data_IF_450529380280
#
_entry.id   IF_450529380280
#
_cell.length_a   1.000
_cell.length_b   1.000
_cell.length_c   1.000
_cell.angle_alpha   90.00
_cell.angle_beta   90.00
_cell.angle_gamma   90.00
#
_symmetry.space_group_name_H-M   'P 1'
#
loop_
_entity.id
_entity.type
_entity.pdbx_description
1 polymer ?
#
# COMPACT_ATOMS: atom_id res chain seq x y z
N UNK A 1 -28.93 -4.34 22.32
CA UNK A 1 -28.01 -3.28 22.82
C UNK A 1 -27.33 -2.42 21.84
N UNK A 2 -27.34 -1.27 21.66
CA UNK A 2 -26.81 -0.42 20.14
C UNK A 2 -25.23 -0.20 21.18
N UNK A 3 -23.99 -0.39 20.57
CA UNK A 3 -23.08 -0.28 21.26
C UNK A 3 -22.21 1.40 20.83
N UNK A 4 -21.60 1.99 21.76
CA UNK A 4 -21.89 3.08 21.68
C UNK A 4 -20.53 3.43 20.71
N UNK A 5 -19.86 4.24 20.13
CA UNK A 5 -19.29 4.87 18.57
C UNK A 5 -18.07 4.02 18.85
N UNK A 6 -17.28 4.38 19.82
CA UNK A 6 -16.29 4.10 20.08
C UNK A 6 -16.04 2.59 20.11
N UNK A 7 -16.86 2.00 20.92
CA UNK A 7 -16.84 0.10 21.08
C UNK A 7 -16.96 0.19 19.52
N UNK A 8 -18.17 0.43 18.59
CA UNK A 8 -17.97 0.35 17.43
C UNK A 8 -16.87 0.18 16.96
N UNK A 9 -15.55 1.62 16.90
CA UNK A 9 -14.67 1.57 16.44
C UNK A 9 -13.57 0.27 17.06
N UNK A 10 -13.63 0.00 18.30
CA UNK A 10 -12.87 -0.68 18.58
C UNK A 10 -13.37 -1.98 17.71
N UNK A 11 -14.37 -2.52 17.93
CA UNK A 11 -14.45 -3.97 17.46
C UNK A 11 -14.23 -3.57 15.78
N UNK A 12 -14.40 -2.62 15.23
CA UNK A 12 -13.91 -2.61 13.85
C UNK A 12 -12.48 -2.83 13.98
N UNK A 13 -11.75 -2.18 14.37
CA UNK A 13 -10.12 -2.29 14.46
C UNK A 13 -9.96 -3.39 15.10
N UNK A 14 -9.99 -4.41 15.93
CA UNK A 14 -9.91 -5.38 16.22
C UNK A 14 -9.84 -6.66 15.29
N UNK A 15 -11.40 -6.59 14.14
CA UNK A 15 -11.94 -7.27 13.39
C UNK A 15 -10.70 -7.17 12.04
N UNK A 16 -10.15 -5.61 11.68
CA UNK A 16 -9.73 -5.36 10.95
C UNK A 16 -8.34 -5.76 10.69
N UNK A 17 -7.53 -5.31 12.35
CA UNK A 17 -6.29 -5.70 12.14
C UNK A 17 -5.71 -6.85 13.88
N UNK A 18 -6.21 -6.98 14.05
CA UNK A 18 -6.19 -7.72 15.82
C UNK A 18 -6.28 -9.61 14.98
N UNK A 19 -7.65 -9.71 15.25
CA UNK A 19 -7.85 -11.28 14.99
C UNK A 19 -8.00 -12.10 13.85
N UNK A 20 -6.92 -13.10 13.82
CA UNK A 20 -6.77 -13.90 12.65
C UNK A 20 -8.03 -14.29 12.22
N UNK A 21 -8.10 -14.21 10.97
CA UNK A 21 -8.97 -15.46 10.69
C UNK A 21 -8.92 -17.23 10.67
N UNK A 22 -7.54 -16.75 9.65
CA UNK A 22 -6.93 -18.32 9.61
C UNK A 22 -5.78 -18.14 9.11
N UNK A 23 -4.71 -19.12 9.82
CA UNK A 23 -3.19 -19.49 9.58
C UNK A 23 -2.97 -19.99 8.37
N UNK A 24 -2.30 -19.34 6.92
CA UNK A 24 -2.04 -19.65 6.35
C UNK A 24 -1.43 -20.95 6.12
N UNK A 25 -1.32 -22.23 5.72
CA UNK A 25 -0.61 -22.92 5.36
C UNK A 25 0.87 -22.70 4.54
N UNK A 26 1.87 -22.97 5.29
CA UNK A 26 3.48 -22.73 4.58
C UNK A 26 3.33 -23.73 3.73
N UNK A 27 4.08 -23.34 2.35
CA UNK A 27 4.86 -23.42 1.40
C UNK A 27 5.56 -24.27 1.39
N UNK A 28 5.55 -25.85 0.59
CA UNK A 28 6.67 -27.14 0.32
C UNK A 28 8.35 -25.95 0.47
N UNK A 29 9.36 -26.60 1.17
CA UNK A 29 10.96 -25.87 1.19
C UNK A 29 11.28 -25.87 -0.08
N UNK A 30 10.90 -26.32 -1.70
CA UNK A 30 11.33 -26.40 -2.58
C UNK A 30 10.82 -25.01 -3.10
N UNK A 31 9.71 -24.54 -2.98
CA UNK A 31 8.67 -23.50 -3.22
C UNK A 31 8.86 -22.55 -2.51
N UNK A 32 9.56 -22.59 -1.01
CA UNK A 32 9.92 -21.31 -0.09
C UNK A 32 11.24 -20.63 -1.01
N UNK A 33 12.23 -21.78 -0.83
CA UNK A 33 13.37 -20.80 -1.60
C UNK A 33 13.34 -20.40 -2.75
N UNK A 34 12.83 -20.97 -4.06
CA UNK A 34 12.48 -19.65 -5.04
C UNK A 34 11.83 -18.77 -4.28
N UNK A 35 10.70 -18.45 -3.85
CA UNK A 35 9.76 -17.55 -3.37
C UNK A 35 10.92 -16.70 -3.04
N UNK A 36 11.57 -17.12 -1.72
CA UNK A 36 12.73 -15.83 -1.43
C UNK A 36 13.66 -15.58 -2.65
N UNK A 37 14.68 -16.45 -3.71
CA UNK A 37 14.79 -16.19 -4.87
C UNK A 37 14.49 -15.16 -5.50
N UNK A 38 13.14 -15.42 -5.95
CA UNK A 38 12.41 -14.38 -7.22
C UNK A 38 12.14 -12.89 -6.41
N UNK A 39 11.49 -13.18 -4.93
CA UNK A 39 11.51 -12.01 -4.34
C UNK A 39 12.38 -10.99 -4.03
N UNK A 40 13.66 -11.79 -3.64
CA UNK A 40 15.02 -11.21 -3.00
C UNK A 40 15.53 -10.28 -4.60
N UNK A 41 15.43 -10.78 -6.20
CA UNK A 41 15.90 -10.38 -6.84
C UNK A 41 15.06 -8.98 -7.50
N UNK A 42 13.51 -9.34 -7.13
CA UNK A 42 12.65 -8.10 -7.52
C UNK A 42 12.63 -7.08 -6.54
N UNK A 43 12.68 -7.27 -5.74
CA UNK A 43 12.91 -6.12 -4.52
C UNK A 43 14.08 -5.51 -4.66
N UNK A 44 15.67 -5.70 -5.39
CA UNK A 44 16.35 -4.98 -6.04
C UNK A 44 15.88 -4.26 -6.79
N UNK A 45 15.56 -5.49 -8.25
CA UNK A 45 15.08 -4.26 -9.25
C UNK A 45 14.07 -3.42 -8.78
N UNK A 46 12.79 -3.51 -8.38
CA UNK A 46 11.87 -2.79 -8.07
C UNK A 46 12.35 -1.27 -6.83
N UNK A 47 13.22 -1.46 -6.08
CA UNK A 47 13.64 -0.64 -5.69
C UNK A 47 14.28 0.39 -6.19
N UNK A 48 15.61 0.05 -7.42
CA UNK A 48 16.27 0.35 -8.33
C UNK A 48 15.52 1.53 -9.16
N UNK A 49 14.49 0.66 -9.86
CA UNK A 49 13.36 1.04 -10.48
C UNK A 49 12.43 2.07 -10.08
N UNK A 50 11.98 2.14 -8.95
CA UNK A 50 11.48 2.98 -7.86
C UNK A 50 12.44 4.47 -7.87
N UNK A 51 13.45 4.37 -7.48
CA UNK A 51 14.36 5.49 -7.43
C UNK A 51 14.72 6.42 -8.39
N UNK A 52 14.77 5.74 -9.28
CA UNK A 52 14.82 6.08 -10.93
C UNK A 52 13.93 7.02 -11.53
N UNK A 53 12.59 6.11 -11.15
CA UNK A 53 11.18 6.92 -11.37
C UNK A 53 10.43 7.83 -11.15
N UNK A 54 11.31 8.26 -9.35
CA UNK A 54 11.01 9.59 -8.98
C UNK A 54 11.90 10.85 -8.96
N UNK A 55 12.85 10.39 -9.97
CA UNK A 55 13.86 11.52 -10.37
C UNK A 55 13.27 12.34 -11.88
N UNK A 56 12.44 11.20 -12.68
CA UNK A 56 12.19 11.91 -14.05
C UNK A 56 10.92 13.29 -13.44
N UNK A 57 11.55 13.91 -14.51
CA UNK A 57 10.82 15.55 -14.34
C UNK A 57 9.25 15.28 -14.33
N UNK A 58 8.72 16.25 -13.50
CA UNK A 58 7.05 15.98 -14.01
C UNK A 58 6.72 16.40 -15.01
N UNK A 59 5.78 15.52 -15.98
CA UNK A 59 5.24 15.97 -17.62
C UNK A 59 6.31 14.93 -18.26
N UNK A 60 7.50 14.72 -17.97
CA UNK A 60 8.08 13.88 -19.02
C UNK A 60 7.12 12.37 -18.92
N UNK A 61 6.74 12.27 -20.48
CA UNK A 61 6.31 10.56 -20.67
C UNK A 61 7.17 9.23 -20.05
N UNK A 62 8.39 9.80 -20.12
CA UNK A 62 9.28 8.62 -19.44
C UNK A 62 9.19 8.37 -17.90
N UNK A 63 8.32 8.82 -17.27
CA UNK A 63 7.62 8.55 -16.18
C UNK A 63 6.58 7.66 -16.34
N UNK A 64 5.53 7.66 -16.98
CA UNK A 64 4.69 6.82 -17.32
C UNK A 64 5.11 5.46 -17.68
N UNK A 65 6.01 5.18 -18.49
CA UNK A 65 6.92 4.31 -18.86
C UNK A 65 7.79 3.56 -17.53
N UNK A 66 8.37 4.19 -16.69
CA UNK A 66 8.77 3.76 -15.75
C UNK A 66 8.30 3.11 -14.46
N UNK A 67 6.99 4.10 -14.21
CA UNK A 67 5.75 3.44 -13.23
C UNK A 67 5.19 2.21 -13.49
N UNK A 68 5.21 2.06 -15.07
CA UNK A 68 4.48 0.44 -15.51
C UNK A 68 5.53 -0.43 -15.74
N UNK A 69 6.89 0.15 -15.90
CA UNK A 69 7.35 -1.07 -15.66
C UNK A 69 7.92 -1.36 -14.16
N UNK A 70 7.71 -0.38 -13.48
CA UNK A 70 7.81 -0.75 -11.93
C UNK A 70 6.76 -1.29 -11.47
N UNK A 71 5.42 -1.30 -12.24
CA UNK A 71 3.97 -2.55 -11.86
C UNK A 71 4.32 -3.59 -12.59
N UNK A 72 5.22 -3.60 -13.49
CA UNK A 72 5.40 -5.19 -14.21
C UNK A 72 6.66 -6.10 -13.33
N UNK A 73 7.41 -5.02 -13.00
CA UNK A 73 8.68 -5.80 -11.87
C UNK A 73 7.84 -6.36 -10.44
N UNK A 74 6.98 -5.41 -9.78
CA UNK A 74 5.92 -6.03 -8.64
C UNK A 74 5.32 -6.99 -9.23
N UNK A 75 4.11 -6.88 -10.14
CA UNK A 75 3.65 -8.37 -10.20
C UNK A 75 4.21 -9.14 -11.16
N UNK A 76 4.94 -9.08 -11.49
CA UNK A 76 5.83 -10.37 -12.39
C UNK A 76 6.37 -11.06 -11.01
N UNK A 77 7.59 -10.32 -10.18
CA UNK A 77 7.88 -10.69 -8.92
C UNK A 77 6.55 -11.85 -8.27
N UNK A 78 5.53 -11.22 -7.68
CA UNK A 78 4.71 -11.75 -7.06
C UNK A 78 4.08 -13.34 -7.94
N UNK A 79 4.03 -13.44 -9.05
CA UNK A 79 3.22 -14.64 -9.74
C UNK A 79 4.78 -15.43 -9.85
N UNK A 80 5.87 -15.46 -10.57
CA UNK A 80 6.81 -15.61 -10.31
C UNK A 80 6.91 -16.57 -9.03
N UNK A 81 6.69 -15.84 -8.24
CA UNK A 81 7.44 -16.12 -6.84
C UNK A 81 6.79 -17.93 -6.52
N UNK A 82 5.32 -17.77 -6.81
CA UNK A 82 4.21 -18.93 -6.40
C UNK A 82 2.82 -18.31 -5.98
N UNK A 83 2.28 -19.40 -5.57
CA UNK A 83 0.73 -18.88 -4.86
C UNK A 83 0.50 -17.51 -4.40
N UNK A 84 -0.83 -17.00 -4.95
CA UNK A 84 -1.07 -16.24 -3.78
C UNK A 84 -1.94 -15.95 -3.51
N UNK A 85 -2.83 -15.74 -2.57
CA UNK A 85 -4.12 -16.05 -1.78
C UNK A 85 -4.94 -14.96 -1.35
N UNK A 86 -6.37 -14.65 -1.82
CA UNK A 86 -7.11 -13.36 -1.44
C UNK A 86 -7.75 -13.46 -0.12
N UNK A 87 -7.82 -14.44 0.33
CA UNK A 87 -8.21 -14.18 1.96
C UNK A 87 -9.39 -13.78 2.03
N UNK A 88 -9.86 -13.97 3.94
CA UNK A 88 -11.25 -13.54 4.04
C UNK A 88 -11.02 -13.26 5.57
N UNK A 89 -12.25 -12.12 5.38
CA UNK A 89 -12.58 -11.26 7.16
C UNK A 89 -13.64 -11.68 7.60
N UNK A 90 -13.38 -11.52 8.59
CA UNK A 90 -14.89 -11.67 9.80
C UNK A 90 -15.54 -10.43 9.13
N UNK A 91 -16.89 -11.33 9.31
CA UNK A 91 -18.47 -10.10 9.37
C UNK A 91 -18.74 -9.45 10.82
N UNK A 92 -19.42 -8.67 11.06
CA UNK A 92 -20.12 -8.36 12.48
C UNK A 92 -20.71 -9.26 13.02
N UNK A 93 -20.91 -10.52 12.31
CA UNK A 93 -21.80 -11.68 12.93
C UNK A 93 -21.04 -12.93 12.96
N UNK A 94 -19.79 -12.62 13.44
CA UNK A 94 -18.53 -13.87 12.75
C UNK A 94 -18.63 -14.48 11.94
N UNK A 95 -18.68 -14.35 10.56
CA UNK A 95 -19.16 -15.36 9.73
C UNK A 95 -18.12 -15.09 8.71
N UNK A 96 -17.85 -15.96 7.49
CA UNK A 96 -16.42 -15.28 7.20
C UNK A 96 -16.68 -14.72 5.50
N UNK A 97 -16.57 -13.68 5.13
CA UNK A 97 -16.57 -13.59 3.90
C UNK A 97 -14.95 -12.55 3.20
N UNK A 98 -15.64 -12.40 1.74
CA UNK A 98 -14.37 -11.08 1.21
C UNK A 98 -14.34 -10.00 1.94
N UNK A 99 -13.38 -9.08 2.72
CA UNK A 99 -13.20 -8.22 3.39
C UNK A 99 -13.57 -7.03 2.39
N UNK A 100 -14.46 -6.96 1.82
CA UNK A 100 -14.52 -5.63 0.54
C UNK A 100 -14.90 -4.62 1.18
N UNK A 101 -15.94 -4.09 1.95
CA UNK A 101 -16.30 -3.09 3.01
C UNK A 101 -15.53 -2.91 3.89
N UNK A 102 -15.50 -4.00 4.66
CA UNK A 102 -14.36 -3.13 5.80
C UNK A 102 -12.88 -2.91 5.34
N UNK A 103 -12.33 -3.13 4.14
CA UNK A 103 -10.75 -3.02 3.26
C UNK A 103 -11.65 -1.57 3.17
N UNK A 104 -12.48 -0.88 2.28
CA UNK A 104 -13.03 0.36 1.96
C UNK A 104 -13.13 1.31 3.23
N UNK A 105 -13.82 0.75 4.34
CA UNK A 105 -13.47 1.30 5.28
C UNK A 105 -12.43 1.46 6.29
N UNK A 106 -11.55 0.66 5.65
CA UNK A 106 -10.10 1.05 6.46
C UNK A 106 -9.31 2.34 5.42
N UNK A 107 -9.80 1.67 3.95
CA UNK A 107 -8.94 3.16 3.06
C UNK A 107 -9.35 4.63 3.46
N UNK A 108 -10.54 4.46 3.48
CA UNK A 108 -11.43 5.43 3.86
C UNK A 108 -10.97 5.91 5.28
N UNK A 109 -10.91 5.39 6.06
CA UNK A 109 -10.38 5.98 7.42
C UNK A 109 -8.96 6.80 7.45
N UNK A 110 -7.84 5.22 6.89
CA UNK A 110 -6.86 6.12 6.46
C UNK A 110 -6.62 7.29 5.66
N UNK A 111 -7.32 6.93 4.33
CA UNK A 111 -7.29 8.91 3.74
C UNK A 111 -7.64 9.46 4.64
N UNK A 112 -8.34 9.75 5.82
CA UNK A 112 -9.29 10.76 6.40
C UNK A 112 -8.06 10.85 7.68
N UNK A 113 -7.15 10.18 8.17
CA UNK A 113 -6.26 10.38 8.76
C UNK A 113 -4.67 11.21 7.92
N UNK A 114 -4.69 10.64 6.64
CA UNK A 114 -3.27 11.10 6.04
C UNK A 114 -4.13 12.72 5.77
N UNK A 115 -5.24 13.24 4.89
CA UNK A 115 -5.65 14.30 5.63
C UNK A 115 -6.00 15.58 6.04
N UNK A 116 -6.09 14.86 7.43
CA UNK A 116 -6.40 16.09 8.23
C UNK A 116 -4.84 16.36 8.87
N UNK A 117 -3.62 15.07 8.88
CA UNK A 117 -2.21 15.20 8.70
C UNK A 117 -1.82 16.60 7.60
N UNK A 118 -2.23 16.43 6.43
CA UNK A 118 -2.04 17.03 5.44
C UNK A 118 -2.30 19.10 5.46
N UNK A 119 -3.09 19.13 6.21
CA UNK A 119 -3.66 20.16 6.97
C UNK A 119 -2.55 20.95 7.86
N UNK A 120 -1.64 19.99 8.39
CA UNK A 120 -0.84 20.66 9.17
C UNK A 120 0.46 20.37 8.22
N UNK A 121 0.77 20.20 7.41
CA UNK A 121 2.10 19.65 6.19
C UNK A 121 2.03 21.08 5.38
N UNK A 122 0.61 21.55 5.10
CA UNK A 122 0.07 22.50 4.24
C UNK A 122 0.91 23.87 4.81
N UNK A 123 0.97 23.96 6.29
CA UNK A 123 1.57 25.09 7.08
C UNK A 123 2.94 25.30 7.39
N UNK A 124 3.94 23.83 7.17
CA UNK A 124 5.43 24.27 7.06
C UNK A 124 5.89 23.67 5.86
N UNK A 125 6.39 25.19 5.28
CA UNK A 125 6.62 25.07 4.13
C UNK A 125 8.00 23.61 3.77
N UNK A 126 9.08 23.55 4.84
CA UNK A 126 10.33 22.28 4.46
C UNK A 126 9.77 21.16 4.72
N UNK A 127 8.24 20.60 4.27
CA UNK A 127 7.06 19.40 4.42
C UNK A 127 6.45 19.49 3.06
N UNK A 128 5.78 20.91 2.57
CA UNK A 128 5.18 21.33 1.69
C UNK A 128 5.79 21.25 0.42
N UNK A 129 7.46 21.56 0.11
CA UNK A 129 7.85 21.65 -1.17
C UNK A 129 8.06 20.41 -1.33
N UNK A 130 8.39 19.47 -1.00
CA UNK A 130 8.39 18.10 -1.59
C UNK A 130 7.67 17.20 -2.07
N UNK A 131 6.79 17.60 -0.86
CA UNK A 131 4.93 16.99 -1.66
C UNK A 131 4.11 17.74 -2.97
N UNK A 132 4.34 19.18 -3.09
CA UNK A 132 4.10 19.84 -3.86
C UNK A 132 4.89 19.17 -5.30
N UNK A 133 5.84 19.10 -5.34
CA UNK A 133 7.01 18.60 -6.34
C UNK A 133 6.62 16.82 -6.74
N UNK A 134 6.18 16.26 -5.78
CA UNK A 134 5.51 15.16 -5.73
C UNK A 134 3.99 15.15 -6.81
N UNK A 135 3.39 16.08 -6.25
CA UNK A 135 1.94 15.83 -7.16
C UNK A 135 1.98 17.05 -8.11
N UNK A 136 3.48 17.54 -8.78
CA UNK A 136 3.44 17.72 -10.17
C UNK A 136 3.37 16.95 -11.48
N UNK A 137 3.77 15.46 -11.03
CA UNK A 137 3.53 14.73 -11.56
C UNK A 137 2.02 14.27 -12.34
N UNK A 138 0.90 14.63 -11.27
CA UNK A 138 -0.01 14.43 -11.64
C UNK A 138 -0.76 15.49 -11.91
N UNK A 139 0.06 16.24 -11.61
CA UNK A 139 -0.81 18.14 -12.37
C UNK A 139 -0.23 18.60 -13.79
N UNK A 140 0.87 17.63 -13.79
CA UNK A 140 1.34 18.02 -15.12
C UNK A 140 0.96 16.72 -16.42
N UNK A 141 0.38 15.72 -16.09
CA UNK A 141 -0.09 14.74 -16.65
C UNK A 141 -1.75 14.40 -16.79
N UNK A 142 -1.99 13.76 -17.81
CA UNK A 142 -3.66 13.31 -17.27
C UNK A 142 -3.88 12.66 -16.59
N UNK A 143 -5.00 13.29 -15.46
CA UNK A 143 -5.11 12.87 -14.17
C UNK A 143 -6.17 11.44 -14.68
N UNK A 144 -6.82 11.11 -15.32
CA UNK A 144 -7.48 9.63 -15.96
C UNK A 144 -6.20 8.75 -15.94
N UNK A 145 -5.26 8.94 -16.19
CA UNK A 145 -4.07 7.97 -16.70
C UNK A 145 -3.25 8.17 -15.50
N UNK A 146 -3.17 9.16 -14.66
CA UNK A 146 -2.35 8.94 -13.70
C UNK A 146 -2.88 8.14 -12.54
N UNK A 147 -4.75 8.33 -12.48
CA UNK A 147 -5.32 7.50 -11.43
C UNK A 147 -4.77 6.02 -12.04
N UNK A 148 -5.34 5.78 -13.18
CA UNK A 148 -4.94 4.06 -13.71
C UNK A 148 -3.49 4.07 -13.14
N UNK A 149 -2.58 4.79 -13.74
CA UNK A 149 -1.10 4.12 -13.23
C UNK A 149 -1.39 4.03 -11.95
N UNK A 150 -1.83 4.94 -11.08
CA UNK A 150 -1.67 4.88 -9.60
C UNK A 150 -2.46 3.95 -8.69
N UNK A 151 -3.75 3.32 -9.18
CA UNK A 151 -4.30 2.33 -9.12
C UNK A 151 -3.39 0.75 -9.46
N UNK A 152 -2.86 0.51 -10.60
CA UNK A 152 -1.81 -0.80 -11.22
C UNK A 152 -0.99 -0.89 -10.59
N UNK A 153 -0.40 0.33 -10.01
CA UNK A 153 0.88 -0.20 -9.27
C UNK A 153 0.21 -0.19 -7.72
N UNK A 154 -0.33 0.30 -7.15
CA UNK A 154 -1.20 -0.29 -5.73
C UNK A 154 -1.37 -1.55 -6.03
N UNK A 155 -2.13 -2.33 -6.97
CA UNK A 155 -2.63 -3.54 -7.08
C UNK A 155 -1.05 -3.95 -7.03
N UNK A 156 0.02 -3.96 -7.88
CA UNK A 156 1.48 -4.98 -7.94
C UNK A 156 2.03 -5.02 -6.97
N UNK A 157 1.97 -3.76 -6.43
CA UNK A 157 2.66 -3.33 -4.70
C UNK A 157 2.14 -4.08 -3.50
N UNK A 158 0.87 -4.77 -3.72
CA UNK A 158 0.47 -5.37 -2.49
C UNK A 158 0.09 -6.88 -3.20
N UNK A 159 0.16 -7.34 -4.42
CA UNK A 159 0.29 -8.61 -4.99
C UNK A 159 2.03 -8.85 -4.27
N UNK A 160 3.09 -8.05 -4.69
CA UNK A 160 4.37 -8.18 -4.24
C UNK A 160 4.55 -8.15 -2.54
N UNK A 161 4.28 -7.41 -2.23
CA UNK A 161 4.82 -7.24 -0.73
C UNK A 161 3.93 -7.80 0.28
N UNK A 162 2.61 -8.16 0.37
CA UNK A 162 1.76 -9.04 1.15
C UNK A 162 1.38 -10.24 0.42
N UNK A 163 2.14 -10.24 -1.21
CA UNK A 163 1.43 -11.89 -1.53
C UNK A 163 2.94 -12.37 -1.60
N UNK A 164 3.66 -11.73 -1.89
CA UNK A 164 5.25 -12.62 -2.33
C UNK A 164 6.26 -12.83 -1.22
N UNK A 165 6.23 -11.30 -0.79
CA UNK A 165 7.39 -11.03 0.19
C UNK A 165 6.80 -11.39 1.73
N UNK A 166 5.48 -11.42 2.00
CA UNK A 166 4.94 -11.81 2.96
C UNK A 166 5.07 -13.59 3.20
N UNK A 167 4.75 -14.12 2.49
CA UNK A 167 4.92 -15.18 2.52
C UNK A 167 6.27 -15.94 2.20
N UNK A 168 7.46 -15.23 1.55
CA UNK A 168 8.99 -15.72 1.87
C UNK A 168 9.17 -15.61 3.41
N UNK A 169 8.41 -15.01 4.19
CA UNK A 169 9.15 -14.65 5.86
C UNK A 169 7.93 -15.99 6.49
N UNK A 170 9.44 -16.64 7.46
CA UNK A 170 8.65 -17.51 8.16
C UNK A 170 8.23 -17.14 9.52
N UNK A 171 8.28 -15.51 10.03
CA UNK A 171 8.79 -14.81 11.33
C UNK A 171 8.72 -13.29 11.38
N UNK A 172 7.67 -12.48 11.91
CA UNK A 172 7.96 -10.90 11.84
C UNK A 172 7.91 -10.59 10.68
N UNK A 173 6.90 -11.26 9.27
CA UNK A 173 6.92 -10.98 8.23
C UNK A 173 6.31 -9.35 8.08
N UNK A 174 5.10 -9.10 9.02
CA UNK A 174 4.44 -7.43 9.39
C UNK A 174 5.48 -6.43 9.49
N UNK A 175 6.48 -6.70 10.55
CA UNK A 175 7.08 -5.98 10.68
C UNK A 175 8.26 -5.59 9.06
N UNK A 176 8.79 -7.11 8.97
CA UNK A 176 9.65 -7.14 7.59
C UNK A 176 9.53 -6.38 6.75
N UNK A 177 7.92 -6.68 6.26
CA UNK A 177 7.62 -6.05 4.78
C UNK A 177 7.31 -4.41 4.87
N UNK A 178 6.89 -4.04 6.46
CA UNK A 178 6.88 -2.97 6.36
C UNK A 178 7.58 -2.34 6.42
N UNK A 179 9.05 -2.14 7.24
CA UNK A 179 10.43 -1.65 6.77
C UNK A 179 10.62 -1.84 5.34
N UNK A 180 10.79 -3.15 4.80
CA UNK A 180 11.23 -3.34 3.49
C UNK A 180 10.36 -1.90 2.07
N UNK A 181 9.11 -2.12 2.63
CA UNK A 181 8.56 -1.33 1.77
C UNK A 181 8.50 0.66 1.97
N UNK A 182 8.68 0.60 3.25
CA UNK A 182 9.30 2.07 3.19
C UNK A 182 10.93 2.30 3.19
N UNK A 183 11.71 1.72 2.99
CA UNK A 183 12.84 1.94 2.56
C UNK A 183 12.98 1.74 1.17
N UNK A 184 12.24 1.19 0.34
CA UNK A 184 12.31 1.29 -1.17
C UNK A 184 11.90 2.97 -1.68
N UNK A 185 11.37 3.30 -0.68
CA UNK A 185 10.05 4.86 -1.19
C UNK A 185 11.90 5.85 -0.38
N UNK A 186 12.81 5.67 -0.18
CA UNK A 186 13.87 6.15 0.74
C UNK A 186 14.77 6.45 -0.35
N UNK A 187 14.68 5.99 -1.52
CA UNK A 187 15.38 6.88 -3.23
C UNK A 187 14.61 7.71 -3.43
N UNK A 188 13.30 8.15 -3.20
CA UNK A 188 12.49 9.76 -3.46
C UNK A 188 13.45 10.62 -2.71
N UNK A 189 13.89 10.80 -1.44
CA UNK A 189 14.14 11.88 -0.95
C UNK A 189 13.21 12.50 -0.40
N UNK A 190 11.92 12.35 -0.11
CA UNK A 190 10.81 12.76 0.68
C UNK A 190 10.33 11.99 2.08
N UNK A 191 10.43 12.46 2.67
CA UNK A 191 10.45 12.10 4.21
C UNK A 191 8.95 11.95 4.76
N UNK A 192 8.41 12.46 4.11
CA UNK A 192 6.88 12.16 4.51
C UNK A 192 5.92 11.35 3.36
N UNK A 193 6.75 10.70 2.10
CA UNK A 193 6.25 9.49 1.70
C UNK A 193 6.93 8.32 2.07
N UNK A 194 8.05 8.63 2.84
CA UNK A 194 8.50 7.21 3.79
C UNK A 194 7.57 6.80 4.71
N UNK A 195 7.05 8.01 5.51
CA UNK A 195 6.32 8.14 6.33
C UNK A 195 5.33 7.57 5.88
N UNK A 196 4.77 7.99 4.91
CA UNK A 196 3.27 7.33 4.32
C UNK A 196 3.26 5.75 4.08
N UNK A 197 4.27 5.72 3.34
CA UNK A 197 4.98 3.96 3.29
C UNK A 197 4.93 3.10 4.33
N UNK A 198 5.57 3.85 5.58
CA UNK A 198 5.44 2.91 6.79
C UNK A 198 4.23 2.87 7.33
N UNK A 199 3.44 3.65 7.23
CA UNK A 199 1.56 3.70 8.03
C UNK A 199 1.13 3.26 6.85
N UNK A 200 1.10 3.11 6.04
CA UNK A 200 0.03 2.01 4.63
C UNK A 200 0.76 1.04 4.53
N UNK A 201 2.15 0.42 4.65
CA UNK A 201 2.57 -0.40 4.96
C UNK A 201 2.31 -1.44 6.02
N UNK A 202 2.29 -0.84 7.04
CA UNK A 202 2.08 -1.65 8.79
C UNK A 202 0.61 -2.08 8.14
N UNK A 203 -0.46 -0.83 8.17
CA UNK A 203 -1.82 -1.19 8.18
C UNK A 203 -2.31 -2.49 7.06
N UNK A 204 -2.02 -2.43 5.99
CA UNK A 204 -1.74 -3.55 5.04
C UNK A 204 -1.24 -4.59 5.43
N UNK A 205 0.28 -4.79 5.87
CA UNK A 205 0.38 -6.09 6.74
C UNK A 205 -0.20 -6.49 7.63
N UNK A 206 -0.71 -5.72 8.55
CA UNK A 206 -1.43 -6.06 9.60
C UNK A 206 -2.81 -7.02 8.99
N UNK A 207 -3.71 -6.21 8.20
CA UNK A 207 -4.66 -6.35 7.16
C UNK A 207 -4.52 -7.97 6.58
N UNK A 208 -3.49 -8.36 6.06
CA UNK A 208 -2.85 -9.36 5.90
C UNK A 208 -2.80 -10.35 6.40
N UNK A 209 -1.95 -10.27 7.25
CA UNK A 209 -1.92 -11.00 8.50
C UNK A 209 -3.24 -11.45 9.09
N UNK A 210 -4.42 -10.97 9.01
CA UNK A 210 -5.39 -11.24 9.62
C UNK A 210 -6.67 -12.24 8.51
N UNK A 211 -6.14 -11.56 7.78
CA UNK A 211 -7.63 -11.67 6.54
C UNK A 211 -6.43 -13.03 5.68
N UNK A 212 -5.28 -13.32 6.04
CA UNK A 212 -4.80 -14.68 5.30
C UNK A 212 -4.29 -14.32 3.49
N UNK A 213 -5.03 -13.08 3.27
CA UNK A 213 -4.24 -13.24 1.66
C UNK A 213 -4.41 -11.72 1.32
N UNK A 214 -4.49 -11.47 0.11
CA UNK A 214 -4.14 -9.50 -0.49
C UNK A 214 -5.18 -9.15 -0.61
N UNK A 215 -6.43 -9.53 -1.10
CA UNK A 215 -8.13 -8.59 -1.36
C UNK A 215 -7.97 -7.50 -0.52
N UNK A 216 -8.37 -7.51 0.67
CA UNK A 216 -8.15 -6.53 1.92
C UNK A 216 -6.96 -5.43 2.10
N UNK A 217 -5.66 -5.83 2.13
CA UNK A 217 -4.68 -5.23 1.73
C UNK A 217 -4.61 -4.16 0.47
N UNK A 218 -5.27 -4.73 -0.84
CA UNK A 218 -4.93 -4.27 -2.45
C UNK A 218 -6.57 -2.88 -2.02
N UNK A 219 -7.72 -3.46 -1.73
CA UNK A 219 -9.10 -2.55 -1.56
C UNK A 219 -8.50 -1.18 -0.63
N UNK A 220 -7.56 -1.39 0.30
CA UNK A 220 -7.47 -0.70 1.19
C UNK A 220 -6.10 0.32 0.76
N UNK A 221 -5.08 0.01 0.09
CA UNK A 221 -3.97 0.82 -0.60
C UNK A 221 -5.00 1.56 -2.12
N UNK A 222 -5.63 0.76 -2.45
CA UNK A 222 -5.89 1.33 -3.99
C UNK A 222 -7.23 2.79 -3.50
N UNK A 223 -8.06 2.53 -2.53
CA UNK A 223 -9.20 3.38 -1.66
C UNK A 223 -8.06 4.77 -0.92
N UNK A 224 -6.94 4.43 -0.33
CA UNK A 224 -6.56 5.48 0.29
C UNK A 224 -5.55 6.11 -0.80
N UNK A 225 -4.61 5.34 -1.89
CA UNK A 225 -3.66 6.25 -2.87
C UNK A 225 -4.70 6.98 -3.71
N UNK A 226 -5.61 6.26 -4.41
CA UNK A 226 -6.84 7.01 -5.26
C UNK A 226 -7.51 8.29 -4.33
N UNK A 227 -7.55 7.98 -2.98
CA UNK A 227 -8.29 9.21 -2.47
C UNK A 227 -7.17 10.23 -2.05
N UNK A 228 -5.98 10.18 -1.79
CA UNK A 228 -4.64 10.58 -1.80
C UNK A 228 -4.81 11.58 -2.89
N UNK A 229 -4.68 10.83 -4.30
CA UNK A 229 -4.40 11.75 -6.00
C UNK A 229 -5.10 12.21 -6.01
N UNK A 230 -6.93 12.23 -5.82
CA UNK A 230 -7.68 13.49 -5.98
C UNK A 230 -8.10 14.10 -5.14
N UNK A 231 -7.88 14.38 -3.68
CA UNK A 231 -8.14 14.70 -2.23
C UNK A 231 -7.10 15.63 -2.11
N UNK A 232 -5.91 14.83 -1.93
CA UNK A 232 -4.73 15.90 -1.10
C UNK A 232 -4.49 17.31 -1.96
N UNK A 233 -4.14 17.39 -3.36
CA UNK A 233 -4.14 18.59 -4.09
C UNK A 233 -5.37 19.81 -3.57
N UNK A 234 -6.19 19.77 -3.76
CA UNK A 234 -7.48 20.66 -3.40
C UNK A 234 -7.24 20.95 -1.79
N UNK A 235 -7.43 20.05 -1.02
CA UNK A 235 -7.22 19.62 0.24
C UNK A 235 -5.46 21.26 0.60
N UNK A 236 -4.53 20.79 0.06
CA UNK A 236 -3.68 21.97 0.31
C UNK A 236 -3.72 23.39 -0.13
N UNK A 237 -4.24 23.09 -0.95
CA UNK A 237 -4.95 24.67 -1.65
C UNK A 237 -5.96 25.58 -1.09
N UNK A 238 -6.49 24.99 0.02
CA UNK A 238 -7.77 25.37 0.92
C UNK A 238 -6.90 26.41 2.34
N UNK A 239 -5.68 25.71 2.54
CA UNK A 239 -4.61 25.97 3.31
C UNK A 239 -3.13 27.22 3.10
N UNK A 240 -3.68 27.73 1.64
CA UNK A 240 -2.45 28.79 0.78
C UNK A 240 -2.98 30.28 2.08
#
# INVERSE_FOLDING_TARGET
MVRGPVAELRAFIDAALVRPVAAPQPDPPAALLRRRLVVAVSLVIGAAVLAWALRIRPGDALFYAATLALAAVWALGAVLSGRLRLGLGHTRRGARQRPVVQSLALGGLLLAVFLVGALVVARVPVLREPVDDLLDHARFGSLPVVLGITVLNGVAEELYFRGALYAALPKHAVAVTTVLYALTTVGSGIPLLVLAAAVVGLVTALQRRVTGGILGPVITHITWSAGMLLLLPPVLDLVR
#
